data_IF_131272933400
#
_entry.id   IF_131272933400
#
_cell.length_a   1.000
_cell.length_b   1.000
_cell.length_c   1.000
_cell.angle_alpha   90.00
_cell.angle_beta   90.00
_cell.angle_gamma   90.00
#
_symmetry.space_group_name_H-M   'P 1'
#
loop_
_entity.id
_entity.type
_entity.pdbx_description
1 polymer ?
#
# COMPACT_ATOMS: atom_id res chain seq x y z
N UNK A 1 13.75 12.57 -7.34
CA UNK A 1 12.53 11.27 -6.89
C UNK A 1 13.42 10.08 -7.05
N UNK A 2 12.53 9.33 -5.47
CA UNK A 2 13.18 7.78 -5.32
C UNK A 2 11.63 7.03 -5.91
N UNK A 3 12.16 5.67 -6.69
CA UNK A 3 11.01 5.31 -6.94
C UNK A 3 10.94 3.98 -5.86
N UNK A 4 9.81 3.75 -5.14
CA UNK A 4 9.31 3.26 -4.31
C UNK A 4 9.71 1.92 -4.49
N UNK A 5 9.53 1.09 -3.51
CA UNK A 5 10.01 -0.57 -3.75
C UNK A 5 8.49 -1.46 -3.97
N UNK A 6 7.97 -2.02 -5.22
CA UNK A 6 6.70 -3.25 -5.32
C UNK A 6 6.61 -3.19 -3.25
N UNK A 7 7.13 -3.89 -3.04
CA UNK A 7 6.83 -4.53 -1.33
C UNK A 7 6.14 -3.21 -0.89
N UNK A 8 6.93 -1.86 -0.55
CA UNK A 8 5.99 -0.54 -0.21
C UNK A 8 4.91 -0.43 -1.11
N UNK A 9 4.79 -0.37 -2.35
CA UNK A 9 3.58 -0.02 -2.84
C UNK A 9 2.19 -1.03 -2.77
N UNK A 10 2.66 -2.67 -2.82
CA UNK A 10 1.74 -3.36 -2.19
C UNK A 10 0.88 -3.53 -0.82
N UNK A 11 2.14 -2.85 -0.24
CA UNK A 11 1.51 -2.53 1.47
C UNK A 11 0.75 -1.18 1.10
N UNK A 12 0.70 -0.02 0.85
CA UNK A 12 -0.06 1.09 0.99
C UNK A 12 -1.42 0.70 0.14
N UNK A 13 -1.41 -0.18 -0.63
CA UNK A 13 -2.75 -0.73 -1.55
C UNK A 13 -3.47 -1.43 -0.91
N UNK A 14 -3.07 -2.41 -0.19
CA UNK A 14 -3.38 -3.64 0.84
C UNK A 14 -4.40 -2.76 1.62
N UNK A 15 -3.12 -1.38 2.69
CA UNK A 15 -3.39 -1.11 3.78
C UNK A 15 -4.89 -0.18 3.22
N UNK A 16 -4.78 0.60 2.29
CA UNK A 16 -5.93 2.00 1.99
C UNK A 16 -7.19 0.86 1.04
N UNK A 17 -7.15 -0.56 0.97
CA UNK A 17 -8.58 -1.30 0.77
C UNK A 17 -9.00 -1.95 2.19
N UNK A 18 -8.14 -2.15 3.14
CA UNK A 18 -8.73 -2.85 4.37
C UNK A 18 -8.85 -2.03 5.39
N UNK A 19 -7.72 -0.30 5.40
CA UNK A 19 -8.34 0.52 5.71
C UNK A 19 -7.50 -0.12 7.72
N UNK A 20 -6.69 -1.03 8.04
CA UNK A 20 -5.71 -0.93 8.45
C UNK A 20 -4.91 -2.05 8.68
N UNK A 21 -4.30 -1.61 9.22
CA UNK A 21 -2.78 -1.92 9.56
C UNK A 21 -2.77 -3.77 9.35
N UNK A 22 -3.34 -4.34 10.37
CA UNK A 22 -3.36 -5.40 10.82
C UNK A 22 -3.69 -6.54 9.83
N UNK A 23 -5.08 -6.60 9.13
CA UNK A 23 -5.40 -6.61 7.97
C UNK A 23 -4.35 -6.65 7.04
N UNK A 24 -3.94 -5.57 6.76
CA UNK A 24 -3.19 -5.44 5.56
C UNK A 24 -1.59 -6.45 5.83
N UNK A 25 -1.43 -6.64 7.09
CA UNK A 25 -0.34 -7.22 7.44
C UNK A 25 -0.79 -9.01 7.09
N UNK A 26 -2.16 -9.65 7.80
CA UNK A 26 -2.66 -10.63 7.20
C UNK A 26 -2.40 -11.12 5.93
N UNK A 27 -3.25 -9.95 4.92
CA UNK A 27 -2.67 -10.27 3.52
C UNK A 27 -1.69 -10.46 3.11
N UNK A 28 -0.71 -9.46 3.51
CA UNK A 28 0.49 -9.42 2.79
C UNK A 28 1.36 -10.40 3.42
N UNK A 29 1.24 -11.49 4.36
CA UNK A 29 2.09 -12.29 5.42
C UNK A 29 3.16 -11.68 6.18
N UNK A 30 2.61 -10.51 6.11
CA UNK A 30 3.93 -9.67 7.30
C UNK A 30 3.43 -9.55 8.34
N UNK A 31 4.59 -8.88 9.56
CA UNK A 31 4.03 -8.00 10.83
C UNK A 31 3.30 -6.85 10.70
N UNK A 32 2.61 -6.65 11.63
CA UNK A 32 1.95 -5.32 11.93
C UNK A 32 3.43 -4.00 11.50
N UNK A 33 4.54 -4.61 12.30
CA UNK A 33 5.66 -3.50 12.35
C UNK A 33 6.29 -3.19 10.79
N UNK A 34 6.12 -4.01 9.99
CA UNK A 34 6.79 -4.35 8.76
C UNK A 34 6.00 -3.77 7.83
N UNK A 35 4.49 -3.30 7.63
CA UNK A 35 3.49 -2.97 7.35
C UNK A 35 4.04 -1.09 7.19
N UNK A 36 3.76 -0.80 8.33
CA UNK A 36 3.94 0.17 9.23
C UNK A 36 5.44 0.65 8.83
N UNK A 37 6.17 -0.31 8.92
CA UNK A 37 7.44 0.43 8.23
C UNK A 37 7.80 0.89 6.86
N UNK A 38 7.15 0.14 5.72
CA UNK A 38 6.75 0.11 4.33
C UNK A 38 6.35 1.88 4.25
N UNK A 39 5.05 1.83 5.05
CA UNK A 39 4.50 2.98 4.59
C UNK A 39 4.95 4.34 5.13
N UNK A 40 6.14 4.16 5.82
CA UNK A 40 6.42 5.57 6.69
C UNK A 40 7.43 5.78 5.58
N UNK A 41 8.21 4.57 5.20
CA UNK A 41 9.29 4.80 4.33
C UNK A 41 8.38 5.19 2.81
N UNK A 42 7.43 4.79 2.41
CA UNK A 42 6.50 5.61 1.42
C UNK A 42 6.94 6.69 1.48
N UNK A 43 6.10 7.17 2.47
CA UNK A 43 5.87 8.56 3.10
C UNK A 43 7.11 9.40 3.11
N UNK A 44 8.36 9.11 2.91
CA UNK A 44 9.40 9.93 3.45
C UNK A 44 9.91 9.82 1.60
N UNK A 45 10.16 8.69 1.00
CA UNK A 45 10.81 8.41 -0.36
C UNK A 45 9.77 9.51 -0.99
N UNK A 46 8.57 9.57 -1.14
CA UNK A 46 7.82 10.44 -2.00
C UNK A 46 7.60 11.45 -1.58
N UNK A 47 8.12 12.18 0.16
CA UNK A 47 8.35 13.54 0.53
C UNK A 47 6.79 14.51 0.47
N UNK A 48 5.63 13.49 0.94
CA UNK A 48 4.40 14.69 1.07
C UNK A 48 3.50 13.53 2.15
N UNK A 49 2.85 14.34 2.75
CA UNK A 49 1.83 13.90 4.27
C UNK A 49 0.59 13.06 3.32
N UNK A 50 1.31 11.98 3.81
CA UNK A 50 0.45 10.61 3.06
C UNK A 50 -0.56 10.24 4.11
N UNK A 51 0.17 9.72 5.67
CA UNK A 51 -0.79 9.27 6.49
C UNK A 51 -1.00 10.33 7.52
N UNK A 52 -2.35 10.16 8.52
CA UNK A 52 -2.55 10.69 9.48
C UNK A 52 -2.81 9.57 10.35
N UNK A 53 -2.51 10.45 11.42
CA UNK A 53 -2.76 9.85 13.14
C UNK A 53 -4.37 10.10 13.82
N UNK A 54 -5.15 9.46 13.81
CA UNK A 54 -6.55 9.41 14.46
C UNK A 54 -6.58 8.70 15.45
N UNK A 55 -6.39 9.49 16.88
CA UNK A 55 -6.35 8.41 18.15
C UNK A 55 -5.13 7.26 17.85
N UNK A 56 -5.45 6.41 18.11
CA UNK A 56 -4.70 5.65 18.09
C UNK A 56 -4.28 4.37 16.66
N UNK A 57 -4.94 5.00 15.77
CA UNK A 57 -5.19 4.61 14.45
C UNK A 57 -4.63 5.27 13.39
N UNK A 58 -4.27 4.56 12.22
CA UNK A 58 -3.68 5.69 11.40
C UNK A 58 -4.66 5.57 9.59
N UNK A 59 -4.33 6.87 9.63
CA UNK A 59 -5.51 6.73 7.92
C UNK A 59 -4.80 7.61 7.27
N UNK A 60 -4.97 7.23 5.94
CA UNK A 60 -4.67 8.05 4.70
C UNK A 60 -5.08 9.44 4.14
N UNK A 61 -4.27 10.21 4.32
CA UNK A 61 -4.79 11.59 3.82
C UNK A 61 -5.19 11.27 2.32
N UNK A 62 -5.83 12.31 1.82
CA UNK A 62 -7.07 12.31 0.79
C UNK A 62 -5.45 12.03 -0.03
N UNK A 63 -4.67 13.03 0.06
CA UNK A 63 -3.27 12.61 -1.29
C UNK A 63 -2.71 11.39 -1.10
N UNK A 64 -2.68 10.26 0.32
CA UNK A 64 -2.14 9.05 0.01
C UNK A 64 -3.28 8.31 -0.74
N UNK A 65 -4.73 8.58 -0.47
CA UNK A 65 -6.04 8.07 -0.83
C UNK A 65 -5.54 7.90 -2.51
N UNK A 66 -5.55 9.26 -3.18
CA UNK A 66 -5.45 9.36 -4.28
C UNK A 66 -4.15 8.53 -4.90
N UNK A 67 -3.04 8.56 -4.68
CA UNK A 67 -1.58 7.82 -4.48
C UNK A 67 -2.03 6.77 -4.80
N UNK A 68 -2.76 6.19 -3.59
CA UNK A 68 -3.00 4.81 -3.82
C UNK A 68 -3.63 4.08 -5.07
N UNK A 69 -4.73 4.90 -5.09
CA UNK A 69 -5.58 4.56 -5.90
C UNK A 69 -4.33 3.90 -7.70
N UNK A 70 -4.29 5.35 -7.92
CA UNK A 70 -3.03 5.31 -8.70
C UNK A 70 -1.91 4.25 -8.77
N UNK A 71 -1.81 3.81 -7.86
CA UNK A 71 -0.76 2.41 -7.85
C UNK A 71 -1.14 1.18 -7.84
N UNK A 72 -2.81 0.95 -7.08
CA UNK A 72 -3.51 0.07 -7.86
C UNK A 72 -3.70 -0.58 -9.09
N UNK A 73 -4.06 0.92 -9.49
CA UNK A 73 -4.48 0.63 -10.82
C UNK A 73 -3.22 0.49 -11.90
N UNK A 74 -1.98 1.14 -11.57
CA UNK A 74 -0.56 0.62 -12.32
C UNK A 74 -0.52 -1.06 -11.88
N UNK A 75 -0.20 -1.10 -10.87
CA UNK A 75 -0.12 -3.04 -10.49
C UNK A 75 -1.40 -3.78 -10.95
N UNK A 76 -2.29 -3.39 -11.46
CA UNK A 76 -3.14 -3.72 -11.89
C UNK A 76 -3.14 -4.32 -12.88
N UNK A 77 -2.86 -3.42 -13.74
CA UNK A 77 -2.15 -3.54 -15.68
C UNK A 77 -0.75 -4.13 -15.55
N UNK A 78 0.14 -3.88 -14.95
CA UNK A 78 1.27 -4.98 -15.19
C UNK A 78 0.69 -6.17 -14.67
N UNK A 79 -0.07 -6.77 -13.93
CA UNK A 79 -0.40 -8.08 -13.36
C UNK A 79 -1.42 -8.38 -14.62
N UNK A 80 -2.32 -7.54 -15.29
CA UNK A 80 -3.06 -8.61 -16.19
C UNK A 80 -2.37 -8.34 -17.29
N UNK A 81 -1.12 -8.00 -17.59
CA UNK A 81 -0.15 -8.79 -18.67
C UNK A 81 0.42 -9.69 -18.70
N UNK A 82 0.78 -9.96 -17.15
CA UNK A 82 1.86 -10.88 -17.37
C UNK A 82 1.90 -11.97 -15.50
N UNK A 83 1.52 -10.60 -14.48
CA UNK A 83 1.55 -11.72 -13.40
C UNK A 83 0.37 -11.62 -12.88
N UNK A 84 -0.92 -11.65 -13.06
CA UNK A 84 -1.85 -11.77 -12.39
C UNK A 84 -2.23 -13.13 -11.66
N UNK A 85 -1.76 -14.50 -11.92
CA UNK A 85 -1.63 -15.54 -11.59
C UNK A 85 -1.10 -15.10 -10.03
N UNK A 86 0.24 -14.66 -10.20
CA UNK A 86 1.14 -15.24 -9.03
C UNK A 86 0.89 -13.96 -8.11
N UNK A 87 0.58 -12.98 -8.26
CA UNK A 87 0.13 -11.76 -7.20
C UNK A 87 -0.89 -11.79 -6.37
N UNK A 88 -0.56 -11.85 -5.19
CA UNK A 88 -1.96 -12.13 -4.24
C UNK A 88 -2.67 -10.82 -4.34
N UNK A 89 -3.51 -10.37 -4.81
CA UNK A 89 -3.60 -8.93 -5.66
C UNK A 89 -5.62 -9.09 -5.54
N UNK A 90 -6.15 -8.18 -4.87
CA UNK A 90 -7.39 -8.19 -4.39
C UNK A 90 -8.14 -8.02 -5.51
N UNK A 91 -7.78 -7.27 -6.25
CA UNK A 91 -8.36 -8.17 -7.90
C UNK A 91 -8.30 -9.63 -8.62
N UNK A 92 -7.87 -10.21 -8.26
CA UNK A 92 -7.44 -11.35 -8.52
C UNK A 92 -8.39 -12.38 -8.51
N UNK A 93 -8.85 -12.45 -7.75
CA UNK A 93 -10.38 -13.12 -6.73
C UNK A 93 -11.41 -13.67 -8.32
#
# INVERSE_FOLDING_TARGET
>A
MRIPSTQALRALVSFARHGTVWQAAEELNLTRSAVSHQLRMLERDLDFHMLDRVGTRVELTAQGRAYADDVRQALLAISGSAFAITFPWPGND
#
